data_IF_174929550784
#
_entry.id   IF_174929550784
#
_cell.length_a   1.000
_cell.length_b   1.000
_cell.length_c   1.000
_cell.angle_alpha   90.00
_cell.angle_beta   90.00
_cell.angle_gamma   90.00
#
_symmetry.space_group_name_H-M   'P 1'
#
loop_
_entity.id
_entity.type
_entity.pdbx_description
1 polymer ?
#
# COMPACT_ATOMS: atom_id res chain seq x y z
N UNK A 1 15.18 -4.35 4.33
CA UNK A 1 14.16 -4.98 5.15
C UNK A 1 14.47 -6.33 6.29
N UNK A 2 13.80 -6.45 7.24
CA UNK A 2 14.01 -7.14 8.35
C UNK A 2 13.19 -8.53 7.58
N UNK A 3 13.58 -9.55 7.90
CA UNK A 3 13.49 -11.21 7.63
C UNK A 3 11.66 -11.37 8.18
N UNK A 4 10.79 -11.30 7.77
CA UNK A 4 9.45 -11.16 8.51
C UNK A 4 9.23 -12.51 8.55
N UNK A 5 8.85 -13.46 9.64
CA UNK A 5 8.47 -14.76 9.99
C UNK A 5 6.77 -14.90 9.65
N UNK A 6 6.46 -15.34 8.75
CA UNK A 6 5.31 -15.77 8.10
C UNK A 6 4.59 -16.06 9.25
N UNK A 7 5.38 -17.09 10.02
CA UNK A 7 4.31 -17.45 11.08
C UNK A 7 4.12 -17.03 12.55
N UNK A 8 4.80 -16.13 12.66
CA UNK A 8 4.76 -14.46 13.74
C UNK A 8 3.79 -13.47 13.11
N UNK A 9 4.01 -13.43 11.68
CA UNK A 9 3.48 -12.87 11.76
C UNK A 9 1.87 -12.19 11.13
N UNK A 10 1.79 -13.57 11.01
CA UNK A 10 0.05 -14.43 10.47
C UNK A 10 -0.89 -13.83 11.18
N UNK A 11 -0.94 -14.63 12.53
CA UNK A 11 -1.75 -13.76 13.28
C UNK A 11 -2.28 -12.49 13.94
N UNK A 12 -0.91 -11.42 13.61
CA UNK A 12 -1.31 -9.98 13.45
C UNK A 12 -2.32 -9.68 12.23
N UNK A 13 -1.59 -10.44 11.17
CA UNK A 13 -2.57 -10.28 10.08
C UNK A 13 -3.74 -10.43 10.41
N UNK A 14 -4.35 -11.25 10.80
CA UNK A 14 -5.43 -11.83 10.92
C UNK A 14 -6.47 -11.04 12.23
N UNK A 15 -5.37 -10.86 13.33
CA UNK A 15 -6.21 -9.92 14.26
C UNK A 15 -6.51 -8.30 13.16
N UNK A 16 -5.74 -8.16 12.65
CA UNK A 16 -6.26 -6.55 11.77
C UNK A 16 -7.34 -6.95 10.70
N UNK A 17 -7.52 -8.20 10.20
CA UNK A 17 -8.61 -8.13 9.53
C UNK A 17 -9.52 -8.69 10.04
N UNK A 18 -9.84 -8.64 10.82
CA UNK A 18 -11.03 -8.88 11.86
C UNK A 18 -11.33 -8.20 12.63
N UNK A 19 -10.62 -7.11 13.04
CA UNK A 19 -10.84 -5.77 13.57
C UNK A 19 -11.61 -5.10 12.39
N UNK A 20 -10.76 -4.90 11.39
CA UNK A 20 -11.47 -3.92 10.24
C UNK A 20 -12.48 -4.66 9.68
N UNK A 21 -13.33 -5.15 9.68
CA UNK A 21 -14.25 -6.28 9.24
C UNK A 21 -15.18 -5.92 10.36
N UNK A 22 -14.97 -5.97 11.36
CA UNK A 22 -16.13 -6.43 12.75
C UNK A 22 -16.30 -5.08 13.00
N UNK A 23 -15.03 -4.00 13.24
CA UNK A 23 -14.50 -2.56 14.25
C UNK A 23 -14.71 -1.90 13.39
N UNK A 24 -13.51 -1.57 12.64
CA UNK A 24 -12.99 -0.52 11.84
C UNK A 24 -14.30 0.33 10.60
N UNK A 25 -14.16 -0.91 9.92
CA UNK A 25 -15.24 -0.64 8.80
C UNK A 25 -16.84 0.20 8.80
N UNK A 26 -17.11 -0.19 9.94
CA UNK A 26 -18.43 0.80 11.44
C UNK A 26 -17.86 1.82 11.80
N UNK A 27 -16.91 2.12 12.23
CA UNK A 27 -16.52 3.66 12.71
C UNK A 27 -16.66 4.65 11.57
N UNK A 28 -18.08 5.66 11.86
CA UNK A 28 -18.10 7.21 11.20
C UNK A 28 -16.74 7.32 10.11
N UNK A 29 -15.32 8.29 11.04
CA UNK A 29 -14.47 8.47 10.63
C UNK A 29 -13.69 7.60 9.37
N UNK A 30 -13.63 5.93 9.85
CA UNK A 30 -13.14 5.26 8.38
C UNK A 30 -14.67 5.50 7.12
N UNK A 31 -15.74 5.14 7.50
CA UNK A 31 -17.06 5.62 6.60
C UNK A 31 -16.32 6.81 5.62
N UNK A 32 -16.47 7.94 6.57
CA UNK A 32 -16.12 9.12 5.90
C UNK A 32 -14.91 9.40 4.92
N UNK A 33 -13.73 8.96 5.52
CA UNK A 33 -12.44 8.98 4.84
C UNK A 33 -12.79 7.70 3.50
N UNK A 34 -13.30 6.53 3.70
CA UNK A 34 -13.29 5.84 2.70
C UNK A 34 -14.41 6.08 1.64
N UNK A 35 -15.22 6.61 2.09
CA UNK A 35 -15.94 7.94 1.04
C UNK A 35 -15.51 9.05 0.12
N UNK A 36 -14.51 9.20 1.22
CA UNK A 36 -13.43 10.39 0.16
C UNK A 36 -12.57 9.79 -0.47
N UNK A 37 -12.24 8.80 -0.26
CA UNK A 37 -10.69 7.95 -0.92
C UNK A 37 -11.68 7.53 -2.19
N UNK A 38 -12.85 7.31 -2.29
CA UNK A 38 -13.42 6.80 -3.33
C UNK A 38 -13.18 5.19 -3.44
N UNK A 39 -13.08 4.32 -1.95
CA UNK A 39 -12.72 3.13 -2.02
C UNK A 39 -13.89 1.67 -0.89
N UNK A 40 -14.51 1.20 -1.37
CA UNK A 40 -15.69 0.33 -0.64
C UNK A 40 -15.04 -0.06 0.71
N UNK A 41 -15.74 -0.31 1.24
CA UNK A 41 -15.69 -0.68 2.66
C UNK A 41 -16.11 -2.66 2.47
N UNK A 42 -15.48 -3.54 3.43
CA UNK A 42 -16.21 -4.77 3.01
C UNK A 42 -17.83 -5.25 3.15
N UNK A 43 -18.16 -4.48 3.91
CA UNK A 43 -19.91 -4.38 3.54
C UNK A 43 -20.94 -4.09 2.52
N UNK A 44 -19.62 -3.35 1.86
CA UNK A 44 -19.96 -2.64 0.72
C UNK A 44 -20.01 -3.07 -0.81
N UNK A 45 -19.33 -4.40 -0.19
CA UNK A 45 -18.88 -4.99 -1.43
C UNK A 45 -19.80 -6.56 -1.51
N UNK A 46 -19.76 -6.95 -3.14
CA UNK A 46 -20.55 -8.23 -2.98
C UNK A 46 -19.32 -9.52 -2.25
N UNK A 47 -18.29 -9.07 -2.57
CA UNK A 47 -17.28 -10.84 -2.23
C UNK A 47 -17.37 -10.71 -0.76
N UNK A 48 -17.30 -12.27 -0.20
CA UNK A 48 -17.15 -12.36 1.10
C UNK A 48 -15.94 -12.00 1.41
N UNK A 49 -14.81 -12.35 0.31
CA UNK A 49 -13.50 -11.82 0.72
C UNK A 49 -12.75 -10.53 0.54
N UNK A 50 -12.16 -10.66 1.79
CA UNK A 50 -11.35 -8.80 2.02
C UNK A 50 -9.92 -8.78 2.09
N UNK A 51 -9.23 -8.24 1.36
CA UNK A 51 -8.04 -7.19 1.24
C UNK A 51 -7.39 -6.88 1.63
N UNK A 52 -7.10 -6.61 2.99
CA UNK A 52 -6.61 -4.87 3.79
C UNK A 52 -5.35 -4.53 2.45
N UNK A 53 -4.96 -5.25 1.73
CA UNK A 53 -3.82 -4.75 0.85
C UNK A 53 -4.59 -3.45 -0.33
N UNK A 54 -5.90 -3.75 -0.27
CA UNK A 54 -6.30 -2.70 -1.60
C UNK A 54 -7.04 -1.81 -0.56
N UNK A 55 -6.66 -1.35 0.45
CA UNK A 55 -7.37 -0.20 1.70
C UNK A 55 -5.52 0.04 1.86
N UNK A 56 -4.62 -0.24 2.35
CA UNK A 56 -2.98 -0.56 2.45
C UNK A 56 -2.87 0.73 1.27
N UNK A 57 -3.50 0.27 0.02
CA UNK A 57 -2.67 1.08 -0.98
C UNK A 57 -3.04 2.04 -1.58
N UNK A 58 -4.71 2.22 -1.14
CA UNK A 58 -5.31 3.34 -1.50
C UNK A 58 -4.93 4.91 -0.17
N UNK A 59 -4.91 4.39 0.84
CA UNK A 59 -4.26 5.12 2.29
C UNK A 59 -2.90 5.57 1.64
N UNK A 60 -1.67 5.42 1.54
CA UNK A 60 -0.60 5.18 0.88
C UNK A 60 -0.64 6.15 -0.11
N UNK A 61 -1.23 5.66 -1.57
CA UNK A 61 -0.92 6.71 -2.60
C UNK A 61 -2.00 8.13 -2.57
N UNK A 62 -2.77 8.09 -1.55
CA UNK A 62 -3.51 9.56 -0.94
C UNK A 62 -2.57 10.39 0.28
N UNK A 63 -1.63 9.57 0.77
CA UNK A 63 -1.12 10.55 1.82
C UNK A 63 -2.24 10.37 2.83
N UNK A 64 -2.76 9.19 3.60
CA UNK A 64 -3.60 9.04 4.51
C UNK A 64 -2.97 7.73 5.26
N UNK A 65 -2.44 7.55 5.47
CA UNK A 65 -1.25 6.06 6.21
C UNK A 65 -0.38 6.74 7.23
N UNK A 66 -0.88 7.48 7.97
CA UNK A 66 -0.53 8.12 9.41
C UNK A 66 -0.81 6.38 10.43
N UNK A 67 -0.15 6.77 11.44
CA UNK A 67 -0.30 5.93 12.78
C UNK A 67 -1.97 6.19 12.96
N UNK A 68 -2.52 7.33 13.53
CA UNK A 68 -3.19 7.06 13.48
C UNK A 68 -5.09 6.73 12.91
N UNK A 69 -5.04 6.91 11.52
CA UNK A 69 -5.65 6.60 10.29
C UNK A 69 -5.55 4.96 10.69
N UNK A 70 -4.10 4.31 10.45
CA UNK A 70 -4.08 2.71 10.48
C UNK A 70 -4.81 2.01 11.48
N UNK A 71 -4.39 2.91 13.02
CA UNK A 71 -5.15 2.41 14.24
C UNK A 71 -6.46 2.33 13.87
N UNK A 72 -7.46 3.46 13.59
CA UNK A 72 -8.59 3.66 13.26
C UNK A 72 -9.21 2.49 12.29
N UNK A 73 -8.14 1.97 11.44
CA UNK A 73 -9.03 0.94 10.34
C UNK A 73 -8.40 -0.50 10.70
N UNK A 74 -7.56 -0.53 11.27
CA UNK A 74 -6.74 -1.96 11.53
C UNK A 74 -6.45 -2.62 13.05
N UNK A 75 -6.80 -1.53 13.90
CA UNK A 75 -6.69 -1.82 15.05
C UNK A 75 -4.88 -1.70 15.42
N UNK A 76 -5.28 -1.85 17.32
CA UNK A 76 -4.32 -0.95 17.94
C UNK A 76 -2.60 -1.90 17.71
N UNK A 77 -2.90 -3.12 17.19
CA UNK A 77 -2.12 -3.93 16.86
C UNK A 77 -1.28 -3.51 15.00
N UNK A 78 -1.60 -3.36 14.70
CA UNK A 78 -1.90 -2.91 12.49
C UNK A 78 -0.34 -2.69 12.37
N UNK A 79 1.23 -1.83 13.15
CA UNK A 79 1.95 -2.22 13.10
C UNK A 79 2.36 -3.89 13.06
N UNK A 80 2.52 -4.17 13.80
CA UNK A 80 2.74 -6.31 13.83
C UNK A 80 2.07 -6.68 12.44
N UNK A 81 0.73 -6.27 12.54
CA UNK A 81 -0.05 -7.18 11.76
C UNK A 81 -0.02 -6.67 9.90
N UNK A 82 -0.07 -5.03 9.63
CA UNK A 82 -0.18 -4.44 8.16
C UNK A 82 1.04 -3.95 7.94
N UNK A 83 1.97 -3.79 8.93
CA UNK A 83 3.39 -2.91 8.80
C UNK A 83 3.65 -2.86 7.69
N UNK A 84 4.60 -4.47 7.65
CA UNK A 84 5.32 -4.39 6.87
C UNK A 84 4.71 -4.69 4.95
N UNK A 85 3.30 -4.53 5.11
CA UNK A 85 2.54 -4.70 3.79
C UNK A 85 2.64 -3.27 3.43
N UNK A 86 2.28 -2.03 4.30
CA UNK A 86 2.46 -0.74 4.52
C UNK A 86 3.80 -0.05 3.77
N UNK A 87 4.98 -0.70 4.72
CA UNK A 87 6.30 -0.52 4.09
C UNK A 87 6.63 -0.69 2.66
N UNK A 88 6.41 -1.89 2.26
CA UNK A 88 6.70 -2.48 1.24
C UNK A 88 6.03 -1.57 0.09
N UNK A 89 4.57 -1.51 0.48
CA UNK A 89 3.51 -0.59 -0.31
C UNK A 89 4.23 0.99 -0.47
N UNK A 90 4.84 1.55 0.31
CA UNK A 90 5.28 3.19 0.89
C UNK A 90 6.58 2.61 -0.78
N UNK A 91 7.74 1.88 -0.67
CA UNK A 91 8.77 2.04 -1.75
C UNK A 91 8.37 1.37 -2.88
N UNK A 92 7.23 0.98 -3.14
CA UNK A 92 6.40 0.88 -4.49
C UNK A 92 5.73 1.99 -4.94
N UNK A 93 4.99 2.62 -4.26
CA UNK A 93 4.43 3.83 -4.84
C UNK A 93 5.39 4.53 -4.81
N UNK A 94 6.67 4.95 -4.21
CA UNK A 94 7.85 6.01 -4.85
C UNK A 94 8.61 5.41 -6.12
N UNK A 95 8.56 4.08 -6.15
CA UNK A 95 9.25 3.43 -7.74
C UNK A 95 8.00 3.86 -8.90
N UNK A 96 7.21 3.38 -8.86
CA UNK A 96 5.70 3.64 -9.83
C UNK A 96 5.49 5.19 -10.30
N UNK A 97 5.70 6.08 -8.94
CA UNK A 97 5.58 7.71 -9.37
C UNK A 97 6.98 7.98 -10.53
N UNK A 98 8.13 7.49 -9.59
CA UNK A 98 9.29 7.98 -10.29
C UNK A 98 9.19 7.38 -12.01
N UNK A 99 8.57 6.26 -12.21
CA UNK A 99 8.93 5.11 -13.34
C UNK A 99 8.15 6.56 -14.15
N UNK A 100 6.75 6.13 -14.23
CA UNK A 100 5.81 5.83 -14.87
C UNK A 100 5.27 7.38 -15.07
N UNK A 101 5.27 8.37 -13.87
CA UNK A 101 4.51 9.81 -14.12
C UNK A 101 3.46 9.50 -13.48
N UNK A 102 2.76 10.90 -12.86
CA UNK A 102 1.64 10.62 -11.83
C UNK A 102 0.51 10.04 -12.95
N UNK A 103 0.04 10.23 -13.61
CA UNK A 103 -1.14 9.86 -14.16
C UNK A 103 -1.34 8.03 -14.84
N UNK A 104 0.07 7.46 -14.94
CA UNK A 104 0.00 6.05 -15.03
C UNK A 104 -0.29 5.58 -13.86
N UNK A 105 0.75 6.40 -12.70
CA UNK A 105 1.17 5.69 -11.22
C UNK A 105 -0.63 5.60 -10.73
N UNK A 106 -1.49 6.52 -10.60
CA UNK A 106 -2.83 6.64 -10.58
C UNK A 106 -3.55 5.67 -11.44
N UNK A 107 -3.65 4.94 -12.48
CA UNK A 107 -3.99 3.69 -13.05
C UNK A 107 -3.88 3.08 -12.08
N UNK A 108 -2.22 2.51 -12.09
CA UNK A 108 -1.95 1.24 -10.84
C UNK A 108 -2.52 1.42 -10.20
N UNK A 109 -3.15 2.55 -9.50
CA UNK A 109 -3.85 2.21 -7.93
C UNK A 109 -5.37 2.31 -8.48
N UNK A 110 -5.70 2.29 -9.09
CA UNK A 110 -7.24 2.57 -9.84
C UNK A 110 -7.51 0.90 -9.49
N UNK A 111 -9.15 1.14 -8.22
CA UNK A 111 -9.76 -0.74 -8.42
C UNK A 111 -10.89 -0.93 -9.38
N UNK A 112 -10.94 -1.47 -10.40
CA UNK A 112 -11.51 -1.51 -11.62
C UNK A 112 -12.92 -2.53 -11.59
N UNK A 113 -13.82 -1.96 -11.78
CA UNK A 113 -14.32 -1.23 -12.16
C UNK A 113 -14.83 0.39 -12.27
N UNK A 114 -15.27 0.26 -10.85
CA UNK A 114 -15.41 1.84 -10.31
C UNK A 114 -15.15 2.47 -9.10
N UNK A 115 -14.00 2.05 -8.86
CA UNK A 115 -13.44 2.25 -7.80
C UNK A 115 -12.05 3.50 -8.11
N UNK A 116 -11.94 4.21 -8.94
CA UNK A 116 -11.03 5.02 -9.14
C UNK A 116 -10.16 5.43 -7.80
N UNK A 117 -8.71 5.57 -7.69
CA UNK A 117 -7.57 6.96 -6.92
C UNK A 117 -8.21 8.31 -7.81
N UNK A 118 -8.68 8.65 -6.30
CA UNK A 118 -9.43 10.10 -6.43
C UNK A 118 -8.30 11.30 -7.01
N UNK A 119 -7.03 11.25 -6.25
CA UNK A 119 -5.78 12.07 -6.31
C UNK A 119 -4.63 11.48 -5.80
N UNK A 120 -3.32 11.72 -6.21
CA UNK A 120 -2.43 11.21 -5.84
C UNK A 120 -1.47 11.89 -5.03
N UNK A 121 -1.40 11.77 -3.94
CA UNK A 121 -0.29 12.73 -2.95
C UNK A 121 1.12 11.74 -2.39
N UNK A 122 2.79 12.97 -2.65
CA UNK A 122 3.60 12.51 -2.04
C UNK A 122 3.69 11.91 -0.93
N UNK A 123 4.49 11.03 -0.50
CA UNK A 123 4.45 10.36 0.75
C UNK A 123 4.60 11.40 2.26
N UNK A 124 3.97 11.54 2.83
CA UNK A 124 4.00 11.98 4.32
C UNK A 124 5.44 11.68 4.74
N UNK A 125 6.32 12.18 5.39
CA UNK A 125 7.66 11.92 5.94
C UNK A 125 8.46 10.58 5.35
N UNK A 126 8.27 10.17 4.25
CA UNK A 126 9.31 9.32 4.16
C UNK A 126 10.57 9.94 4.67
N UNK A 127 11.20 8.32 5.52
CA UNK A 127 11.98 7.88 5.85
C UNK A 127 13.63 8.27 5.18
N UNK A 128 14.48 8.69 5.23
CA UNK A 128 15.62 8.79 4.22
C UNK A 128 15.98 7.12 3.95
N UNK A 129 16.07 6.24 4.74
CA UNK A 129 15.95 4.87 4.70
C UNK A 129 15.19 4.40 3.51
N UNK A 130 13.95 4.71 3.64
CA UNK A 130 12.73 4.49 2.61
C UNK A 130 13.27 4.73 0.80
N UNK A 131 13.51 6.36 1.02
CA UNK A 131 14.18 6.80 -0.17
C UNK A 131 14.98 6.59 -0.62
N UNK A 132 16.50 6.07 0.21
CA UNK A 132 17.61 5.44 -0.76
C UNK A 132 17.34 4.08 -0.76
N UNK A 133 16.45 2.97 -0.40
CA UNK A 133 15.68 2.12 -0.37
C UNK A 133 14.97 1.87 -1.90
N UNK A 134 14.16 3.19 -2.00
CA UNK A 134 13.24 3.26 -2.90
C UNK A 134 14.49 3.57 -4.19
N UNK A 135 15.56 4.30 -4.22
CA UNK A 135 16.63 4.73 -5.33
C UNK A 135 17.61 3.58 -5.39
N UNK A 136 18.08 3.22 -4.35
CA UNK A 136 19.00 1.73 -4.78
C UNK A 136 18.01 0.76 -5.64
N UNK A 137 16.95 0.37 -5.33
CA UNK A 137 15.84 -0.83 -6.11
C UNK A 137 16.09 -0.13 -7.69
N UNK A 138 15.40 1.04 -7.50
CA UNK A 138 15.48 2.25 -9.04
C UNK A 138 16.40 1.70 -9.62
N UNK A 139 18.24 1.71 -9.00
CA UNK A 139 19.25 1.92 -9.76
C UNK A 139 19.66 0.72 -9.97
N UNK A 140 19.11 -0.84 -9.69
CA UNK A 140 19.46 -1.93 -9.91
C UNK A 140 18.25 -2.44 -10.69
N UNK A 141 17.09 -2.00 -10.99
CA UNK A 141 16.38 -2.20 -11.66
C UNK A 141 16.60 -1.66 -13.49
N UNK A 142 16.98 -0.48 -13.34
CA UNK A 142 17.73 0.10 -14.71
C UNK A 142 18.91 -0.08 -15.29
N UNK A 143 19.71 -1.12 -14.39
CA UNK A 143 20.89 -1.79 -14.61
C UNK A 143 20.47 -3.21 -15.31
N UNK A 144 19.08 -3.50 -14.76
CA UNK A 144 18.53 -5.08 -15.41
C UNK A 144 17.90 -4.40 -16.89
N UNK A 145 17.47 -3.23 -17.05
CA UNK A 145 17.30 -2.95 -18.47
C UNK A 145 18.31 -2.31 -19.37
N UNK A 146 19.59 -2.23 -18.70
CA UNK A 146 21.05 -1.59 -19.07
C UNK A 146 21.29 -3.49 -19.57
N UNK A 147 21.45 -4.25 -19.05
CA UNK A 147 21.65 -5.99 -19.18
C UNK A 147 20.81 -6.56 -20.52
N UNK A 148 19.83 -6.28 -20.47
CA UNK A 148 18.99 -6.62 -21.59
C UNK A 148 19.47 -6.18 -23.11
N UNK A 149 20.18 -4.78 -23.01
CA UNK A 149 20.51 -4.36 -24.08
C UNK A 149 22.00 -3.72 -24.03
N UNK A 150 22.89 -3.93 -23.17
CA UNK A 150 24.53 -4.20 -23.42
C UNK A 150 24.95 -5.53 -23.63
N UNK A 151 26.49 -5.10 -23.70
CA UNK A 151 27.74 -6.50 -24.55
C UNK A 151 27.61 -7.57 -23.04
N UNK A 152 26.65 -7.53 -21.86
CA UNK A 152 26.02 -8.61 -21.09
C UNK A 152 25.12 -9.24 -21.20
N UNK A 153 24.32 -9.30 -22.43
CA UNK A 153 23.31 -10.16 -22.90
C UNK A 153 23.81 -11.64 -22.57
N UNK A 154 22.64 -12.95 -22.01
CA UNK A 154 23.27 -13.88 -22.32
C UNK A 154 22.61 -14.63 -23.57
N UNK A 155 22.32 -13.49 -24.50
CA UNK A 155 22.66 -14.25 -25.80
C UNK A 155 23.83 -12.76 -26.95
#
# INVERSE_FOLDING_TARGET
MAHVDPAEWHPYYMQCLQYFVEHGQNTSGVQALAAFLNIRLPYQRASTTTSLRLYIRRLIVTAHDSPDTLCAFFGDHWDAGIGPIRDQERINYLFTAKSSGWAETKTSYDILPDEHTPFLRPLREPLEEEIRTAEARWSEWLAMEDWMLGPRSPW
#
